data_IF_804959184598
#
_entry.id   IF_804959184598
#
_cell.length_a   1.000
_cell.length_b   1.000
_cell.length_c   1.000
_cell.angle_alpha   90.00
_cell.angle_beta   90.00
_cell.angle_gamma   90.00
#
_symmetry.space_group_name_H-M   'P 1'
#
loop_
_entity.id
_entity.type
_entity.pdbx_description
1 polymer ?
#
# COMPACT_ATOMS: atom_id res chain seq x y z
N UNK A 1 -29.16 18.59 -55.99
CA UNK A 1 -29.53 17.30 -55.00
C UNK A 1 -28.52 16.61 -54.76
N UNK A 2 -27.17 16.86 -55.46
CA UNK A 2 -25.90 16.21 -55.20
C UNK A 2 -24.94 16.66 -53.78
N UNK A 3 -25.57 17.85 -53.62
CA UNK A 3 -24.58 18.14 -52.28
C UNK A 3 -24.74 18.06 -50.76
N UNK A 4 -26.29 18.07 -51.11
CA UNK A 4 -26.92 17.72 -49.53
C UNK A 4 -26.16 15.77 -49.36
N UNK A 5 -26.70 14.85 -50.43
CA UNK A 5 -26.00 13.55 -50.22
C UNK A 5 -24.28 13.33 -49.82
N UNK A 6 -23.29 14.32 -49.88
CA UNK A 6 -22.02 14.34 -49.49
C UNK A 6 -22.14 14.55 -47.92
N UNK A 7 -22.72 15.36 -47.48
CA UNK A 7 -22.70 15.97 -46.38
C UNK A 7 -22.94 14.76 -45.29
N UNK A 8 -24.25 14.02 -45.67
CA UNK A 8 -24.89 12.93 -44.95
C UNK A 8 -24.26 11.89 -45.15
N UNK A 9 -23.48 11.66 -46.04
CA UNK A 9 -22.26 10.72 -45.81
C UNK A 9 -21.41 11.22 -45.29
N UNK A 10 -20.85 12.05 -44.91
CA UNK A 10 -19.58 12.62 -44.03
C UNK A 10 -20.16 12.76 -42.81
N UNK A 11 -21.24 12.91 -42.52
CA UNK A 11 -21.35 13.15 -40.96
C UNK A 11 -21.83 11.78 -40.47
N UNK A 12 -22.64 10.57 -41.11
CA UNK A 12 -22.36 9.59 -40.94
C UNK A 12 -21.35 8.50 -40.39
N UNK A 13 -20.18 8.86 -41.36
CA UNK A 13 -18.75 8.77 -41.22
C UNK A 13 -18.12 8.93 -40.38
N UNK A 14 -18.09 10.60 -40.22
CA UNK A 14 -17.83 10.65 -38.77
C UNK A 14 -18.02 10.26 -37.61
N UNK A 15 -19.67 10.38 -37.28
CA UNK A 15 -20.56 9.45 -36.56
C UNK A 15 -20.17 7.69 -35.97
N UNK A 16 -19.74 7.11 -37.42
CA UNK A 16 -19.03 5.65 -36.91
C UNK A 16 -17.48 5.47 -36.64
N UNK A 17 -16.79 6.80 -36.96
CA UNK A 17 -15.58 7.05 -36.27
C UNK A 17 -15.31 6.82 -34.70
N UNK A 18 -16.35 7.76 -34.16
CA UNK A 18 -16.30 8.12 -32.44
C UNK A 18 -16.99 7.05 -31.96
N UNK A 19 -17.09 5.64 -32.52
CA UNK A 19 -17.09 4.87 -31.86
C UNK A 19 -15.85 4.64 -31.51
N UNK A 20 -15.04 5.32 -30.33
CA UNK A 20 -14.08 4.77 -29.28
C UNK A 20 -14.52 3.58 -28.28
N UNK A 21 -13.53 2.26 -29.57
CA UNK A 21 -13.71 1.52 -28.72
C UNK A 21 -13.18 1.01 -26.95
N UNK A 22 -14.07 1.51 -26.44
CA UNK A 22 -13.61 1.06 -24.99
C UNK A 22 -12.78 -0.40 -24.82
N UNK A 23 -11.42 0.18 -25.23
CA UNK A 23 -10.66 -1.28 -24.17
C UNK A 23 -10.79 -1.10 -23.41
N UNK A 24 -11.71 -2.28 -22.09
CA UNK A 24 -11.37 -1.97 -20.97
C UNK A 24 -10.19 -2.70 -20.97
N UNK A 25 -9.03 -2.23 -20.45
CA UNK A 25 -7.92 -2.34 -19.96
C UNK A 25 -7.77 -1.80 -18.41
N UNK A 26 -7.47 -2.32 -17.64
CA UNK A 26 -7.80 -1.64 -15.94
C UNK A 26 -7.67 -0.32 -15.97
N UNK A 27 -8.52 0.63 -16.34
CA UNK A 27 -8.28 1.99 -16.12
C UNK A 27 -7.21 2.33 -14.67
N UNK A 28 -6.33 3.21 -15.57
CA UNK A 28 -5.00 3.94 -14.54
C UNK A 28 -5.51 4.77 -14.27
N UNK A 29 -5.09 4.93 -12.93
CA UNK A 29 -5.65 6.40 -12.36
C UNK A 29 -4.66 7.23 -12.43
N UNK A 30 -5.26 8.73 -12.79
CA UNK A 30 -4.51 9.99 -12.70
C UNK A 30 -3.57 10.11 -11.86
N UNK A 31 -2.32 10.93 -12.56
CA UNK A 31 -1.21 10.81 -11.35
C UNK A 31 -1.89 11.52 -10.16
N UNK A 32 -1.28 11.67 -8.56
CA UNK A 32 -1.09 12.44 -7.96
C UNK A 32 -0.25 13.41 -7.50
N UNK A 33 -0.63 14.41 -8.07
CA UNK A 33 1.01 15.19 -8.45
C UNK A 33 1.52 15.34 -9.40
N UNK A 34 2.85 14.77 -8.98
CA UNK A 34 3.65 14.47 -9.52
C UNK A 34 4.36 12.47 -9.84
N UNK A 35 3.39 12.35 -8.93
CA UNK A 35 3.29 10.61 -8.38
C UNK A 35 2.70 9.45 -9.25
N UNK A 36 3.00 8.69 -9.87
CA UNK A 36 2.32 7.49 -10.80
C UNK A 36 1.58 7.28 -9.98
N UNK A 37 0.19 6.82 -10.38
CA UNK A 37 -0.55 5.67 -8.89
C UNK A 37 -0.60 4.21 -10.53
N UNK A 38 0.01 3.21 -10.02
CA UNK A 38 0.50 2.02 -10.75
C UNK A 38 -0.78 1.54 -10.17
N UNK A 39 -1.23 0.28 -11.64
CA UNK A 39 -2.48 -0.57 -10.84
C UNK A 39 -2.03 -1.60 -10.06
N UNK A 40 -2.69 -2.40 -9.30
CA UNK A 40 -4.03 -2.18 -8.96
C UNK A 40 -4.33 -0.73 -7.89
N UNK A 41 -3.59 -0.10 -7.28
CA UNK A 41 -3.99 1.12 -6.64
C UNK A 41 -5.16 2.24 -7.33
N UNK A 42 -5.92 2.28 -6.78
CA UNK A 42 -6.90 3.02 -7.10
C UNK A 42 -7.26 4.47 -5.57
N UNK A 43 -7.36 5.64 -7.01
CA UNK A 43 -7.46 6.72 -6.05
C UNK A 43 -9.04 7.03 -5.80
N UNK A 44 -9.71 7.16 -7.29
CA UNK A 44 -11.40 6.74 -7.14
C UNK A 44 -11.87 5.55 -7.46
N UNK A 45 -13.40 5.39 -7.44
CA UNK A 45 -14.03 4.52 -7.92
C UNK A 45 -13.95 4.17 -9.09
N UNK A 46 -13.53 5.31 -10.07
CA UNK A 46 -13.36 4.62 -11.65
C UNK A 46 -12.67 4.46 -12.25
N UNK A 47 -11.25 4.47 -11.45
CA UNK A 47 -9.73 3.61 -11.73
C UNK A 47 -9.16 2.72 -10.92
N UNK A 48 -8.27 2.31 -11.41
CA UNK A 48 -7.25 1.06 -10.77
C UNK A 48 -8.57 -0.26 -10.15
N UNK A 49 -7.82 -1.17 -9.22
CA UNK A 49 -9.23 -1.67 -8.41
C UNK A 49 -9.18 -1.46 -6.92
N UNK A 50 -10.50 -0.99 -6.74
CA UNK A 50 -11.67 -0.66 -5.83
C UNK A 50 -11.16 -1.08 -4.46
N UNK A 51 -10.85 -2.34 -4.28
CA UNK A 51 -10.35 -3.09 -3.31
C UNK A 51 -8.98 -2.50 -2.68
N UNK A 52 -8.29 -2.28 -3.95
CA UNK A 52 -6.78 -1.66 -3.92
C UNK A 52 -6.39 0.05 -3.14
N UNK A 53 -7.67 0.64 -2.37
CA UNK A 53 -7.68 2.10 -2.28
C UNK A 53 -6.99 2.61 -1.87
N UNK A 54 -6.23 3.78 -2.26
CA UNK A 54 -5.01 4.61 -1.73
C UNK A 54 -5.96 6.27 -1.79
N UNK A 55 -5.65 6.77 -1.66
CA UNK A 55 -6.04 8.18 -1.56
C UNK A 55 -5.02 9.57 -2.09
N UNK A 56 -5.44 10.48 -2.89
CA UNK A 56 -4.33 11.47 -3.22
C UNK A 56 -5.25 12.54 -2.58
N UNK A 57 -4.36 13.50 -1.38
CA UNK A 57 -4.98 14.28 -0.54
C UNK A 57 -4.68 15.87 -1.64
N UNK A 58 -5.54 16.89 -0.92
CA UNK A 58 -5.63 18.02 -1.37
C UNK A 58 -4.09 18.73 -1.69
N UNK A 59 -3.36 18.57 -0.70
CA UNK A 59 -1.94 18.78 -1.45
C UNK A 59 -1.38 17.52 -2.32
N UNK A 60 -2.10 16.98 -2.86
CA UNK A 60 -0.90 16.26 -4.57
C UNK A 60 -0.31 15.20 -3.53
N UNK A 61 -0.44 14.95 -2.50
CA UNK A 61 0.54 13.87 -1.48
C UNK A 61 -0.53 12.54 -1.76
N UNK A 62 0.06 10.95 -2.06
CA UNK A 62 -0.47 10.24 -1.75
C UNK A 62 -0.48 10.00 -0.71
N UNK A 63 -1.55 9.28 0.23
CA UNK A 63 -1.98 8.33 1.48
C UNK A 63 -2.64 7.59 1.82
N UNK A 64 -2.15 6.95 2.64
CA UNK A 64 -2.54 5.24 2.74
C UNK A 64 -3.85 5.72 3.92
N UNK A 65 -4.63 4.86 3.99
CA UNK A 65 -6.22 5.21 5.23
C UNK A 65 -5.55 3.71 5.61
N UNK A 66 -5.37 3.55 7.40
CA UNK A 66 -5.75 2.38 7.86
C UNK A 66 -7.21 2.60 8.52
N UNK A 67 -7.38 1.26 9.19
CA UNK A 67 -8.60 1.50 10.19
C UNK A 67 -9.12 2.83 11.09
N UNK A 68 -7.54 2.97 11.84
CA UNK A 68 -7.14 4.29 12.71
C UNK A 68 -6.25 5.36 12.57
N UNK A 69 -5.85 5.44 11.62
CA UNK A 69 -5.66 7.13 10.73
C UNK A 69 -4.95 7.00 9.79
N UNK A 70 -4.20 7.66 9.06
CA UNK A 70 -3.93 7.67 7.73
C UNK A 70 -2.07 7.91 7.94
N UNK A 71 -1.53 7.82 6.89
CA UNK A 71 0.12 7.74 6.60
C UNK A 71 0.29 8.11 4.81
N UNK A 72 1.05 9.40 4.80
CA UNK A 72 1.51 9.29 3.40
C UNK A 72 2.60 8.52 3.13
N UNK A 73 2.24 8.22 1.81
CA UNK A 73 3.16 7.48 1.18
C UNK A 73 4.35 8.11 0.17
N UNK A 74 5.50 7.13 1.37
CA UNK A 74 6.77 7.61 0.32
C UNK A 74 7.13 7.59 -0.72
N UNK A 75 7.40 6.58 -1.17
CA UNK A 75 7.95 6.00 -2.51
C UNK A 75 6.85 4.08 -2.83
N UNK A 76 6.49 3.94 -3.97
CA UNK A 76 6.03 2.85 -4.79
C UNK A 76 6.65 2.04 -5.48
N UNK A 77 7.05 1.36 -5.35
CA UNK A 77 7.36 -0.03 -6.46
C UNK A 77 6.24 -0.96 -6.64
N UNK A 78 5.99 -0.39 -7.71
CA UNK A 78 4.88 -1.77 -8.72
C UNK A 78 5.23 -3.16 -8.60
N UNK A 79 6.99 -3.46 -9.38
CA UNK A 79 7.62 -4.48 -9.59
C UNK A 79 7.42 -5.53 -8.47
N UNK A 80 7.67 -5.09 -7.25
CA UNK A 80 7.62 -5.59 -5.78
C UNK A 80 6.32 -5.98 -5.18
N UNK A 81 5.38 -4.95 -5.94
CA UNK A 81 4.14 -4.52 -6.02
C UNK A 81 4.02 -4.31 -4.20
N UNK A 82 4.95 -3.21 -3.67
CA UNK A 82 5.09 -2.63 -1.96
C UNK A 82 4.52 -1.16 -2.45
N UNK A 83 4.90 -0.26 -1.21
CA UNK A 83 5.01 0.75 -0.81
C UNK A 83 5.42 1.43 0.63
N UNK A 84 6.06 2.31 0.34
CA UNK A 84 6.54 2.55 2.03
C UNK A 84 5.85 3.82 2.33
N UNK A 85 5.13 3.80 3.57
CA UNK A 85 4.46 4.94 4.50
C UNK A 85 5.66 5.35 5.08
N UNK A 86 5.33 6.74 5.51
CA UNK A 86 5.91 7.33 6.40
C UNK A 86 5.02 7.16 7.77
N UNK A 87 5.98 6.56 8.92
CA UNK A 87 5.03 6.46 10.68
C UNK A 87 5.39 7.51 10.79
N UNK A 88 4.09 7.93 12.39
CA UNK A 88 3.34 7.91 13.03
C UNK A 88 5.07 9.54 13.74
N UNK A 89 4.80 10.62 13.42
CA UNK A 89 6.61 11.13 14.41
C UNK A 89 6.14 11.09 15.83
N UNK A 90 7.50 10.79 16.26
CA UNK A 90 7.48 10.87 18.30
C UNK A 90 6.73 12.47 18.33
N UNK A 91 6.06 12.97 19.75
CA UNK A 91 5.88 14.27 20.05
C UNK A 91 6.66 15.06 20.43
N UNK A 92 6.67 16.53 20.25
CA UNK A 92 8.29 17.08 20.86
C UNK A 92 8.32 16.67 22.35
N UNK A 93 9.71 16.73 22.72
CA UNK A 93 10.44 16.57 24.22
C UNK A 93 9.54 15.31 24.42
N UNK A 94 8.89 14.91 23.81
CA UNK A 94 8.33 13.05 24.55
C UNK A 94 8.74 12.10 23.82
N UNK A 95 8.52 10.82 24.91
CA UNK A 95 8.78 9.45 24.59
C UNK A 95 7.71 9.10 23.90
N UNK A 96 6.97 9.92 23.28
CA UNK A 96 5.50 8.88 22.76
C UNK A 96 5.30 9.59 21.39
N UNK A 97 4.69 8.11 20.53
CA UNK A 97 4.58 8.26 19.11
C UNK A 97 2.85 9.65 18.78
N UNK A 98 2.99 10.65 18.28
CA UNK A 98 1.38 10.81 17.71
C UNK A 98 0.66 10.20 17.32
N UNK A 99 0.80 8.73 17.24
CA UNK A 99 0.10 7.28 16.60
C UNK A 99 -1.10 6.67 17.65
N UNK A 100 -0.06 7.04 18.84
CA UNK A 100 -0.98 6.38 20.88
C UNK A 100 -1.91 6.95 20.72
N UNK A 101 -2.68 7.62 20.38
CA UNK A 101 -3.93 8.22 20.43
C UNK A 101 -4.47 7.15 19.26
N UNK A 102 -4.29 6.67 18.60
CA UNK A 102 -4.75 5.97 17.75
C UNK A 102 -4.58 4.16 17.82
N UNK A 103 -3.95 3.94 18.88
CA UNK A 103 -2.97 3.06 19.17
C UNK A 103 -2.15 1.99 18.34
N UNK A 104 -1.48 3.04 17.36
CA UNK A 104 -0.70 2.32 16.51
C UNK A 104 -1.12 2.02 15.04
N UNK A 105 -0.72 1.22 14.10
CA UNK A 105 -1.12 1.28 12.84
C UNK A 105 -2.07 0.16 12.63
N UNK A 106 -3.03 0.21 12.11
CA UNK A 106 -3.89 -0.97 12.37
C UNK A 106 -4.33 -1.26 10.68
N UNK A 107 -4.28 -2.59 10.20
CA UNK A 107 -4.90 -2.73 8.47
C UNK A 107 -5.86 -2.98 8.48
N UNK A 108 -6.69 -2.62 7.49
CA UNK A 108 -8.00 -3.16 7.37
C UNK A 108 -7.58 -4.84 6.87
N UNK A 109 -8.20 -6.12 7.36
CA UNK A 109 -7.70 -7.16 6.95
C UNK A 109 -8.83 -7.56 6.17
N UNK A 110 -9.55 -7.07 5.90
CA UNK A 110 -10.66 -7.36 4.24
C UNK A 110 -10.23 -6.55 3.30
N UNK A 111 -8.85 -5.57 3.02
CA UNK A 111 -8.27 -5.17 1.70
C UNK A 111 -7.26 -6.42 2.19
N UNK A 112 -6.59 -6.41 0.40
CA UNK A 112 -5.58 -6.70 -0.07
C UNK A 112 -3.74 -6.89 0.62
N UNK A 113 -3.97 -6.24 1.46
CA UNK A 113 -2.66 -5.52 2.15
C UNK A 113 -2.17 -5.74 3.30
N UNK A 114 -0.48 -6.37 3.29
CA UNK A 114 0.14 -6.91 4.48
C UNK A 114 1.56 -6.03 4.95
N UNK A 115 1.57 -5.74 5.95
CA UNK A 115 3.28 -5.25 6.30
C UNK A 115 3.60 -6.42 6.03
N UNK A 116 5.33 -5.91 5.59
CA UNK A 116 6.21 -6.57 5.01
C UNK A 116 6.95 -7.20 6.15
N UNK A 117 8.02 -8.02 6.07
CA UNK A 117 9.02 -8.68 6.52
C UNK A 117 10.48 -7.95 6.72
N UNK A 118 10.42 -7.25 5.84
CA UNK A 118 11.53 -6.18 5.58
C UNK A 118 11.46 -5.27 6.92
N UNK A 119 10.69 -5.04 7.55
CA UNK A 119 10.08 -4.09 8.68
C UNK A 119 11.06 -4.57 9.77
N UNK A 120 11.84 -3.86 10.31
CA UNK A 120 12.19 -3.79 11.68
C UNK A 120 11.91 -2.74 12.30
N UNK A 121 10.70 -3.08 13.62
CA UNK A 121 10.39 -1.86 14.40
C UNK A 121 11.23 -1.96 15.76
N UNK A 122 11.39 -0.58 15.99
CA UNK A 122 12.03 -0.12 17.03
C UNK A 122 10.81 0.45 18.22
N UNK A 123 10.55 -0.05 18.98
CA UNK A 123 9.46 0.39 20.32
C UNK A 123 10.45 0.58 21.04
N UNK A 124 9.30 2.11 21.68
CA UNK A 124 10.09 2.74 22.97
C UNK A 124 9.34 2.87 23.64
N UNK A 125 9.58 3.24 25.48
CA UNK A 125 8.92 3.54 26.23
C UNK A 125 7.75 2.12 26.97
N UNK A 126 8.78 0.99 26.55
CA UNK A 126 8.15 -0.02 26.95
C UNK A 126 7.99 -0.35 27.98
N UNK A 127 6.86 -1.02 28.46
CA UNK A 127 6.61 -1.92 30.55
C UNK A 127 7.63 -3.07 29.81
N UNK A 128 7.81 -3.37 31.62
CA UNK A 128 8.60 -4.63 31.72
C UNK A 128 7.39 -5.75 31.63
N UNK A 129 6.35 -5.60 31.15
CA UNK A 129 5.40 -7.10 31.13
C UNK A 129 5.55 -7.57 29.70
N UNK A 130 5.88 -6.52 29.01
CA UNK A 130 6.38 -6.82 27.27
C UNK A 130 7.71 -8.16 27.42
N UNK A 131 8.59 -8.08 28.17
CA UNK A 131 9.47 -9.08 28.16
C UNK A 131 9.50 -10.59 27.74
N UNK A 132 8.11 -10.93 28.33
CA UNK A 132 8.04 -12.13 27.49
C UNK A 132 7.75 -12.53 26.16
N UNK A 133 7.68 -11.38 25.35
CA UNK A 133 6.96 -11.39 24.27
C UNK A 133 8.40 -11.81 23.60
N UNK A 134 7.90 -11.56 21.65
CA UNK A 134 9.33 -12.21 20.96
C UNK A 134 10.18 -10.56 20.36
N UNK A 135 9.84 -9.63 21.63
CA UNK A 135 10.74 -8.59 21.15
C UNK A 135 12.09 -8.38 21.96
N UNK A 136 13.32 -8.54 21.35
CA UNK A 136 14.88 -8.26 21.38
C UNK A 136 14.40 -6.91 22.41
N UNK A 137 14.63 -7.03 23.72
CA UNK A 137 15.17 -5.79 24.46
C UNK A 137 16.22 -5.49 25.62
N UNK A 138 17.37 -6.40 24.65
CA UNK A 138 18.80 -5.83 25.35
C UNK A 138 19.23 -4.97 25.11
N UNK A 139 20.56 -4.59 25.66
CA UNK A 139 20.73 -3.63 25.90
C UNK A 139 21.97 -3.37 24.57
N UNK A 140 22.20 -4.52 23.64
CA UNK A 140 22.82 -4.61 22.28
C UNK A 140 21.81 -4.49 21.47
N UNK A 141 20.20 -4.16 21.94
CA UNK A 141 19.43 -4.11 20.66
C UNK A 141 19.56 -2.70 19.81
N UNK A 142 19.37 -3.05 18.56
CA UNK A 142 18.81 -1.63 18.08
C UNK A 142 18.11 -0.52 17.75
N UNK A 143 17.42 -0.58 19.16
CA UNK A 143 16.36 0.26 19.80
C UNK A 143 17.87 0.98 20.85
N UNK A 144 18.50 0.47 21.18
CA UNK A 144 19.30 1.46 22.50
C UNK A 144 20.33 2.52 21.44
N UNK A 145 20.55 1.89 20.52
CA UNK A 145 21.59 2.16 19.37
C UNK A 145 20.83 3.66 18.48
N UNK A 146 19.77 3.21 18.35
CA UNK A 146 18.66 4.43 17.78
C UNK A 146 18.65 5.47 18.79
N UNK A 147 18.09 5.54 20.12
CA UNK A 147 18.03 6.09 20.97
C UNK A 147 19.00 7.10 21.06
N UNK A 148 20.05 6.77 21.60
CA UNK A 148 21.55 7.13 22.05
C UNK A 148 21.63 7.93 20.57
N UNK A 149 21.66 7.93 19.22
CA UNK A 149 22.07 8.33 18.33
C UNK A 149 20.99 9.65 17.76
N UNK A 150 20.21 9.65 17.82
CA UNK A 150 18.64 10.60 17.30
C UNK A 150 17.95 11.32 18.32
N UNK A 151 18.09 12.53 17.68
CA UNK A 151 18.04 13.48 18.69
C UNK A 151 16.33 13.68 19.59
N UNK A 152 15.42 13.51 18.33
CA UNK A 152 13.95 13.12 18.11
C UNK A 152 14.20 12.39 19.19
N UNK A 153 14.90 10.83 19.55
CA UNK A 153 14.38 10.17 20.27
C UNK A 153 15.11 10.37 22.00
N UNK A 154 15.66 11.48 21.85
CA UNK A 154 16.59 11.82 23.09
C UNK A 154 16.07 11.79 24.39
N UNK A 155 14.17 11.85 24.43
CA UNK A 155 13.47 12.18 25.19
C UNK A 155 13.10 10.53 25.79
N UNK A 156 13.40 9.57 25.11
CA UNK A 156 14.02 8.15 25.00
C UNK A 156 14.49 7.60 26.19
N UNK A 157 15.85 8.60 26.78
CA UNK A 157 16.74 8.19 27.29
C UNK A 157 17.07 7.43 28.49
N UNK A 158 15.31 8.43 29.09
CA UNK A 158 15.11 7.91 30.83
C UNK A 158 15.47 6.83 31.42
N UNK A 159 15.86 6.43 32.67
CA UNK A 159 16.00 5.25 33.61
C UNK A 159 15.09 4.71 33.62
N UNK A 160 14.48 3.73 32.84
CA UNK A 160 13.51 2.74 33.58
C UNK A 160 12.59 2.25 31.80
N UNK A 161 11.94 2.93 31.04
CA UNK A 161 11.75 2.47 30.00
C UNK A 161 12.40 1.53 29.16
N UNK A 162 11.86 0.72 29.15
CA UNK A 162 12.30 -0.38 27.82
C UNK A 162 12.42 0.24 26.42
N UNK A 163 13.46 -0.16 25.73
CA UNK A 163 13.71 -0.39 24.42
C UNK A 163 13.65 -1.35 23.71
N UNK A 164 12.89 -2.31 22.93
CA UNK A 164 12.86 -3.02 22.16
C UNK A 164 12.96 -2.97 20.44
N UNK A 165 13.61 -4.36 19.95
CA UNK A 165 13.35 -4.08 18.92
C UNK A 165 12.87 -5.34 18.45
N UNK A 166 11.48 -5.38 17.24
CA UNK A 166 11.06 -6.87 16.66
C UNK A 166 11.18 -6.19 15.02
N UNK A 167 11.69 -7.43 14.68
CA UNK A 167 11.49 -7.72 13.02
C UNK A 167 10.18 -8.43 12.46
N UNK A 168 9.31 -8.05 11.98
CA UNK A 168 8.11 -8.37 11.36
C UNK A 168 8.82 -9.26 10.77
N UNK A 169 7.89 -10.70 11.02
CA UNK A 169 8.27 -11.67 10.08
C UNK A 169 7.36 -12.19 9.54
N UNK A 170 7.65 -12.93 8.60
CA UNK A 170 7.07 -14.21 7.99
C UNK A 170 5.56 -14.42 7.94
N UNK A 171 4.67 -13.81 8.58
CA UNK A 171 3.49 -14.63 8.52
C UNK A 171 2.93 -13.47 7.19
N UNK A 172 2.50 -14.22 6.35
CA UNK A 172 1.44 -13.52 5.89
C UNK A 172 0.15 -12.32 6.41
N UNK A 173 0.03 -12.27 7.36
CA UNK A 173 -0.56 -11.50 8.88
C UNK A 173 -0.14 -10.83 9.64
N UNK A 174 0.73 -10.04 9.14
CA UNK A 174 1.25 -8.95 10.18
C UNK A 174 0.17 -7.92 9.04
N UNK A 175 -0.40 -7.22 10.34
CA UNK A 175 -1.71 -6.16 10.04
C UNK A 175 -1.29 -5.31 11.07
N UNK A 176 -0.62 -5.47 12.30
CA UNK A 176 -0.54 -4.03 13.02
C UNK A 176 0.66 -3.83 13.73
N UNK A 177 0.84 -2.40 14.26
CA UNK A 177 1.71 -2.13 14.88
C UNK A 177 1.08 -1.36 15.79
N UNK A 178 0.96 -2.49 17.34
CA UNK A 178 0.48 -1.44 18.74
C UNK A 178 1.37 -0.70 18.99
N UNK A 179 1.14 0.28 19.76
CA UNK A 179 1.29 1.35 20.75
C UNK A 179 0.20 2.13 21.60
N UNK A 180 0.46 1.73 22.99
CA UNK A 180 -0.44 1.61 24.07
C UNK A 180 -0.09 1.93 25.47
N UNK A 181 -0.74 2.09 26.36
CA UNK A 181 -0.21 2.54 28.33
C UNK A 181 0.32 1.44 28.89
N UNK A 182 -0.24 -0.09 28.45
CA UNK A 182 0.14 -1.08 28.86
C UNK A 182 0.95 -1.85 28.16
N UNK A 183 1.69 -1.34 26.99
CA UNK A 183 2.82 -1.81 26.01
C UNK A 183 3.82 -0.64 25.48
N UNK A 184 4.46 -0.49 24.45
CA UNK A 184 4.97 0.30 24.43
C UNK A 184 4.26 1.61 23.76
N UNK A 185 5.07 3.30 24.42
CA UNK A 185 4.31 4.28 24.00
C UNK A 185 4.49 5.06 22.55
N UNK A 186 5.84 4.72 22.00
CA UNK A 186 6.31 5.12 20.79
C UNK A 186 6.64 3.99 19.97
N UNK A 187 6.93 3.98 18.51
CA UNK A 187 8.05 3.00 17.89
C UNK A 187 8.72 4.11 16.82
N UNK A 188 9.63 3.37 15.80
CA UNK A 188 9.79 4.30 14.50
C UNK A 188 10.13 2.27 13.84
N UNK A 189 10.18 2.70 12.36
CA UNK A 189 9.85 1.10 11.79
C UNK A 189 11.08 1.62 10.44
N UNK A 190 12.01 0.78 10.19
CA UNK A 190 12.89 0.85 9.21
C UNK A 190 12.61 0.00 8.29
N UNK A 191 12.71 -0.19 6.47
CA UNK A 191 12.92 -0.88 5.65
C UNK A 191 14.23 -1.37 5.60
N UNK A 192 14.70 -2.83 5.59
CA UNK A 192 15.75 -3.65 5.26
C UNK A 192 16.74 -2.78 6.08
N UNK A 193 16.42 -2.96 7.61
CA UNK A 193 17.59 -2.59 8.53
C UNK A 193 18.25 -3.17 8.75
N UNK A 194 19.68 -2.69 8.31
CA UNK A 194 21.16 -3.60 8.75
C UNK A 194 21.43 -2.91 10.35
N UNK A 195 21.17 -3.28 11.25
CA UNK A 195 21.68 -2.69 12.44
C UNK A 195 23.39 -3.04 12.66
N UNK A 196 24.16 -3.50 11.79
CA UNK A 196 25.93 -3.63 12.33
C UNK A 196 25.87 -2.43 11.89
N UNK A 197 25.36 -0.92 10.84
CA UNK A 197 25.59 -0.29 10.49
C UNK A 197 25.64 1.15 11.49
N UNK A 198 26.03 1.71 11.79
CA UNK A 198 25.99 3.32 13.02
C UNK A 198 24.90 3.87 12.20
N UNK A 199 24.20 4.51 13.18
CA UNK A 199 22.51 5.23 13.15
C UNK A 199 22.44 5.99 11.93
N UNK A 200 23.42 6.70 11.93
CA UNK A 200 23.57 7.80 10.50
C UNK A 200 23.74 7.17 9.44
N UNK A 201 23.61 5.75 9.26
CA UNK A 201 23.65 4.84 7.60
C UNK A 201 21.93 4.31 7.59
N UNK A 202 21.42 4.58 8.83
CA UNK A 202 20.11 3.52 8.71
C UNK A 202 19.68 4.31 7.68
N UNK A 203 18.36 3.38 7.03
CA UNK A 203 17.37 3.93 6.32
C UNK A 203 16.40 4.72 6.63
N UNK A 204 16.31 6.24 6.28
CA UNK A 204 14.87 7.15 6.95
C UNK A 204 13.84 6.07 7.72
N UNK A 205 13.32 6.86 8.40
CA UNK A 205 11.94 5.97 8.88
C UNK A 205 10.87 5.53 7.69
N UNK A 206 10.48 4.25 7.85
CA UNK A 206 9.51 4.00 6.86
C UNK A 206 8.93 2.59 7.25
N UNK A 207 7.49 2.47 7.30
CA UNK A 207 7.30 1.51 6.90
C UNK A 207 6.72 0.53 5.36
N UNK A 208 7.49 -0.47 5.26
CA UNK A 208 7.01 -1.18 4.21
C UNK A 208 5.70 -1.96 4.15
N UNK A 209 4.63 -1.70 3.12
CA UNK A 209 3.43 -2.48 2.44
C UNK A 209 3.48 -3.11 1.51
N UNK A 210 3.18 -4.63 1.47
CA UNK A 210 2.99 -5.05 0.38
C UNK A 210 1.29 -5.43 -0.08
N UNK A 211 1.03 -5.31 -1.13
CA UNK A 211 -0.45 -5.66 -1.71
C UNK A 211 0.09 -6.97 -2.26
N UNK A 212 -1.20 -7.47 -2.29
CA UNK A 212 -1.55 -9.11 -2.92
C UNK A 212 -2.14 -8.88 -4.30
N UNK A 213 -1.00 -9.83 -4.99
CA UNK A 213 -1.30 -9.71 -7.21
C UNK A 213 -2.75 -9.46 -7.22
N UNK A 214 -3.57 -8.46 -8.28
CA UNK A 214 -4.83 -8.28 -8.45
C UNK A 214 -4.91 -9.79 -9.04
N UNK A 215 -6.51 -10.21 -9.08
CA UNK A 215 -6.86 -10.91 -10.02
C UNK A 215 -7.39 -10.89 -10.95
N UNK A 216 -7.81 -11.09 -12.27
CA UNK A 216 -8.46 -10.16 -13.26
C UNK A 216 -9.39 -9.42 -13.25
N UNK A 217 -9.60 -8.56 -13.78
CA UNK A 217 -11.18 -7.00 -13.86
C UNK A 217 -11.96 -8.00 -13.64
N UNK A 218 -13.12 -7.84 -12.94
CA UNK A 218 -14.55 -8.08 -12.59
C UNK A 218 -15.06 -7.54 -13.56
N UNK A 219 -16.37 -8.48 -14.50
CA UNK A 219 -17.27 -7.92 -15.57
C UNK A 219 -18.11 -8.51 -15.39
N UNK A 220 -19.49 -7.80 -16.28
CA UNK A 220 -20.86 -7.98 -15.86
C UNK A 220 -20.86 -8.48 -17.60
N UNK A 221 -20.40 -8.10 -17.98
CA UNK A 221 -20.85 -8.91 -19.72
C UNK A 221 -19.08 -8.55 -20.15
N UNK A 222 -19.22 -9.39 -21.79
CA UNK A 222 -17.99 -9.14 -22.78
C UNK A 222 -17.66 -7.73 -22.93
N UNK A 223 -18.40 -7.01 -22.73
CA UNK A 223 -18.01 -5.58 -23.27
C UNK A 223 -17.22 -4.76 -22.22
N UNK A 224 -16.86 -5.31 -20.84
CA UNK A 224 -15.99 -5.13 -20.20
C UNK A 224 -14.94 -5.56 -20.18
N UNK A 225 -14.98 -6.35 -20.66
CA UNK A 225 -13.54 -7.13 -21.20
C UNK A 225 -12.82 -6.31 -22.57
N UNK A 226 -11.47 -6.48 -22.53
CA UNK A 226 -11.10 -6.42 -24.16
C UNK A 226 -11.00 -7.83 -24.84
N UNK A 227 -11.95 -7.45 -25.86
CA UNK A 227 -12.38 -9.00 -27.12
C UNK A 227 -11.40 -9.44 -27.56
N UNK A 228 -10.07 -8.29 -28.21
CA UNK A 228 -9.20 -8.85 -28.38
C UNK A 228 -8.28 -10.48 -27.61
N UNK A 229 -8.03 -9.60 -26.11
CA UNK A 229 -7.36 -10.51 -25.12
C UNK A 229 -7.67 -11.14 -24.25
N UNK A 230 -9.37 -11.23 -23.58
CA UNK A 230 -9.88 -11.72 -22.74
C UNK A 230 -11.67 -11.69 -23.16
N UNK A 231 -11.90 -13.07 -22.34
CA UNK A 231 -13.48 -13.37 -22.20
C UNK A 231 -13.90 -13.32 -21.24
N UNK A 232 -15.08 -12.49 -21.16
CA UNK A 232 -15.80 -12.83 -19.83
C UNK A 232 -16.78 -13.91 -19.32
N UNK A 233 -15.79 -14.38 -17.91
CA UNK A 233 -16.51 -15.86 -17.72
C UNK A 233 -16.63 -15.87 -16.15
N UNK A 234 -16.93 -16.86 -15.85
CA UNK A 234 -17.20 -17.05 -14.55
C UNK A 234 -16.16 -17.22 -13.71
N UNK A 235 -15.79 -16.85 -12.27
CA UNK A 235 -14.81 -17.14 -11.67
C UNK A 235 -15.08 -18.18 -10.15
N UNK A 236 -14.31 -19.60 -10.75
CA UNK A 236 -14.71 -20.49 -10.39
C UNK A 236 -14.51 -20.61 -8.34
N UNK A 237 -13.88 -19.74 -8.43
CA UNK A 237 -13.21 -19.34 -6.94
C UNK A 237 -13.67 -18.66 -6.09
N UNK A 238 -14.90 -18.09 -6.72
CA UNK A 238 -15.82 -17.48 -5.97
C UNK A 238 -16.99 -17.48 -5.75
N UNK A 239 -17.20 -17.97 -4.56
CA UNK A 239 -18.87 -18.35 -4.08
C UNK A 239 -19.68 -17.29 -4.44
N UNK A 240 -19.77 -16.28 -4.47
CA UNK A 240 -20.44 -14.98 -5.40
C UNK A 240 -20.99 -14.92 -6.40
N UNK A 241 -20.63 -15.74 -7.08
CA UNK A 241 -20.93 -15.78 -8.98
C UNK A 241 -19.91 -14.56 -9.70
N UNK A 242 -19.43 -14.04 -9.27
CA UNK A 242 -18.68 -13.05 -9.91
C UNK A 242 -18.05 -13.66 -11.09
N UNK A 243 -18.48 -12.75 -12.54
CA UNK A 243 -16.99 -13.20 -13.63
C UNK A 243 -16.18 -12.08 -13.69
N UNK A 244 -15.17 -12.85 -14.31
CA UNK A 244 -13.87 -11.85 -14.42
C UNK A 244 -13.35 -12.22 -16.22
N UNK A 245 -12.75 -10.66 -16.54
CA UNK A 245 -12.14 -10.70 -18.05
C UNK A 245 -10.80 -12.19 -17.78
N UNK A 246 -11.28 -13.24 -18.20
CA UNK A 246 -10.06 -14.38 -18.62
C UNK A 246 -9.12 -14.06 -19.62
N UNK A 247 -8.06 -14.49 -19.58
CA UNK A 247 -7.17 -13.86 -20.45
C UNK A 247 -7.72 -15.44 -21.68
N UNK A 248 -7.64 -14.95 -23.22
CA UNK A 248 -7.92 -16.00 -23.92
C UNK A 248 -6.89 -16.46 -24.32
N UNK A 249 -6.65 -17.57 -25.36
CA UNK A 249 -5.66 -18.73 -25.46
C UNK A 249 -4.33 -18.09 -25.56
N UNK A 250 -3.39 -18.22 -25.02
CA UNK A 250 -1.74 -18.00 -25.28
C UNK A 250 -1.09 -16.75 -24.46
N UNK A 251 -2.53 -16.01 -23.82
CA UNK A 251 -2.15 -15.07 -23.11
C UNK A 251 -1.93 -15.21 -21.25
N UNK A 252 -1.18 -14.67 -20.69
CA UNK A 252 -1.43 -14.39 -19.50
C UNK A 252 -1.61 -13.43 -18.28
N UNK A 253 -2.39 -13.55 -17.38
CA UNK A 253 -2.55 -12.12 -17.14
C UNK A 253 -1.63 -11.68 -16.53
N UNK A 254 -1.00 -10.58 -16.35
CA UNK A 254 0.02 -9.57 -15.97
C UNK A 254 -0.63 -8.64 -14.91
N UNK A 255 -0.19 -8.96 -13.47
CA UNK A 255 -0.99 -8.17 -12.55
C UNK A 255 -0.55 -6.85 -12.06
N UNK A 256 0.32 -6.76 -12.83
CA UNK A 256 0.91 -5.17 -12.82
C UNK A 256 0.83 -4.18 -13.67
N UNK A 257 0.85 -4.60 -14.91
CA UNK A 257 -0.25 -3.85 -15.97
C UNK A 257 -1.49 -3.85 -16.01
N UNK A 258 -2.42 -4.59 -15.17
CA UNK A 258 -3.87 -4.93 -15.56
C UNK A 258 -4.41 -5.50 -16.55
N UNK A 259 -3.57 -6.10 -17.66
CA UNK A 259 -3.84 -6.12 -18.92
C UNK A 259 -3.34 -8.37 -18.92
N UNK A 260 -3.96 -8.27 -19.98
CA UNK A 260 -3.83 -10.13 -20.65
C UNK A 260 -2.81 -9.72 -21.73
N UNK A 261 -1.06 -10.64 -21.56
CA UNK A 261 0.00 -10.18 -22.02
C UNK A 261 0.26 -11.54 -22.83
N UNK A 262 1.42 -11.75 -23.24
CA UNK A 262 1.78 -13.18 -23.85
C UNK A 262 3.43 -13.00 -22.72
#
# INVERSE_FOLDING_TARGET
MTTTLFLFAGTLLLLLLSRATHVSSATLCPPCGNTTVPFPLSTTPTCGDPSYKIRCSSSNTLVFDTLNNSYPIESIDPNSQRFVIRPAPLLTNTCVSTDKVHQGIQLNTTLPFNITSSNTIVYLNCTTTLLQSPLNCSAASACHSYINATASASACQGAGPLCCTYRTGGSSNSYMIRVRDSGCSAYSSFVNLNPALPVNRWPEPGLEIQWLSPKETVCGSQQDCDSATSTCGPDASSALGIKRCFCNDGLVWDPIQGVCAK
#
